data_IF_979632683962
#
_entry.id   IF_979632683962
#
_cell.length_a   1.000
_cell.length_b   1.000
_cell.length_c   1.000
_cell.angle_alpha   90.00
_cell.angle_beta   90.00
_cell.angle_gamma   90.00
#
_symmetry.space_group_name_H-M   'P 1'
#
loop_
_entity.id
_entity.type
_entity.pdbx_description
1 polymer ?
#
# COMPACT_ATOMS: atom_id res chain seq x y z
N UNK A 1 6.83 7.57 8.08
CA UNK A 1 7.02 6.84 6.78
C UNK A 1 7.77 5.56 6.62
N UNK A 2 8.72 4.75 7.73
CA UNK A 2 9.03 4.07 8.24
C UNK A 2 8.42 2.80 8.50
N UNK A 3 7.13 3.43 9.28
CA UNK A 3 6.29 2.21 9.48
C UNK A 3 5.29 1.74 8.47
N UNK A 4 4.63 2.75 7.72
CA UNK A 4 3.76 2.70 6.49
C UNK A 4 4.39 1.63 5.53
N UNK A 5 6.43 1.62 5.17
CA UNK A 5 6.58 0.77 4.39
C UNK A 5 6.87 -1.01 5.05
N UNK A 6 7.30 -0.59 6.02
CA UNK A 6 6.91 -2.10 6.98
C UNK A 6 5.88 -2.78 6.62
N UNK A 7 4.68 -2.11 7.26
CA UNK A 7 3.17 -2.58 7.01
C UNK A 7 2.85 -3.05 5.79
N UNK A 8 3.49 -2.69 4.39
CA UNK A 8 3.53 -2.78 3.08
C UNK A 8 4.31 -4.03 2.83
N UNK A 9 5.47 -4.44 3.02
CA UNK A 9 6.33 -5.16 3.10
C UNK A 9 6.20 -6.53 3.90
N UNK A 10 5.35 -6.59 4.96
CA UNK A 10 4.80 -7.69 5.55
C UNK A 10 3.82 -8.15 4.97
N UNK A 11 2.96 -7.97 4.31
CA UNK A 11 2.01 -8.71 4.17
C UNK A 11 2.02 -9.10 2.28
N UNK A 12 3.01 -8.35 1.71
CA UNK A 12 2.76 -8.59 0.37
C UNK A 12 2.03 -7.93 -0.45
N UNK A 13 0.67 -6.94 -0.03
CA UNK A 13 -0.28 -6.59 -0.45
C UNK A 13 -1.06 -5.89 0.31
N UNK A 14 -1.29 -4.74 0.27
CA UNK A 14 -1.90 -3.79 1.24
C UNK A 14 -3.04 -2.74 0.13
N UNK A 15 -4.64 -2.94 0.25
CA UNK A 15 -5.05 -1.37 0.18
C UNK A 15 -5.56 -0.48 0.78
N UNK A 16 -6.08 0.71 0.14
CA UNK A 16 -5.92 1.87 1.26
C UNK A 16 -6.59 1.41 2.83
N UNK A 17 -7.71 0.66 2.33
CA UNK A 17 -9.02 0.88 3.59
C UNK A 17 -7.89 -0.21 4.54
N UNK A 18 -7.46 -1.47 4.11
CA UNK A 18 -6.70 -2.24 5.29
C UNK A 18 -5.32 -1.83 5.84
N UNK A 19 -4.84 -0.62 5.23
CA UNK A 19 -3.74 0.37 5.52
C UNK A 19 -4.49 1.22 6.99
N UNK A 20 -5.39 1.99 6.86
CA UNK A 20 -6.17 2.40 7.34
C UNK A 20 -6.77 1.58 9.18
N UNK A 21 -7.46 0.87 8.43
CA UNK A 21 -7.61 -0.29 10.15
C UNK A 21 -6.17 -0.58 10.56
N UNK A 22 -5.74 -1.03 9.90
CA UNK A 22 -4.11 -1.60 10.81
C UNK A 22 -3.26 -0.42 11.43
N UNK A 23 -3.30 0.81 10.67
CA UNK A 23 -2.73 1.96 11.41
C UNK A 23 -3.88 2.79 12.29
N UNK A 24 -5.43 2.14 12.67
CA UNK A 24 -5.90 3.34 13.17
C UNK A 24 -6.20 4.93 12.48
N UNK A 25 -6.03 4.85 11.00
CA UNK A 25 -5.86 6.34 10.70
C UNK A 25 -6.96 6.28 9.32
N UNK A 26 -7.24 7.80 9.36
CA UNK A 26 -8.64 7.66 8.05
C UNK A 26 -7.85 7.51 6.81
N UNK A 27 -9.06 7.61 6.04
CA UNK A 27 -8.99 6.60 4.65
C UNK A 27 -8.00 7.94 3.65
N UNK A 28 -8.40 8.85 4.16
CA UNK A 28 -7.63 10.12 3.45
C UNK A 28 -6.22 10.13 3.58
N UNK A 29 -5.84 10.06 5.01
CA UNK A 29 -4.60 9.96 5.35
C UNK A 29 -3.81 8.39 4.61
N UNK A 30 -4.26 7.86 4.77
CA UNK A 30 -3.84 6.12 3.93
C UNK A 30 -4.10 6.65 2.97
N UNK A 31 -4.48 6.83 2.08
CA UNK A 31 -4.24 6.83 0.62
C UNK A 31 -3.22 7.91 0.25
N UNK A 32 -3.09 9.11 0.85
CA UNK A 32 -2.29 10.18 0.66
C UNK A 32 -0.60 9.05 1.10
N UNK A 33 -0.64 8.68 2.19
CA UNK A 33 0.78 7.97 2.38
C UNK A 33 1.20 6.46 1.49
N UNK A 34 0.15 5.67 0.88
CA UNK A 34 0.84 5.28 0.39
C UNK A 34 0.74 5.72 -1.14
N UNK A 35 0.17 6.97 -1.72
CA UNK A 35 0.20 6.99 -3.01
C UNK A 35 1.56 8.04 -2.80
N UNK A 36 2.09 8.45 -1.92
CA UNK A 36 3.24 8.91 -1.46
C UNK A 36 4.82 7.74 -1.88
N UNK A 37 4.33 6.53 -1.19
CA UNK A 37 5.06 5.65 -1.36
C UNK A 37 5.38 4.88 -2.74
N UNK A 38 3.98 4.90 -3.99
CA UNK A 38 4.07 4.66 -5.28
C UNK A 38 4.59 5.70 -5.83
N UNK A 39 4.57 7.00 -5.96
CA UNK A 39 5.82 8.33 -6.20
C UNK A 39 6.82 7.63 -5.95
N UNK A 40 7.16 7.40 -4.98
CA UNK A 40 8.90 7.29 -4.74
C UNK A 40 9.16 5.99 -5.06
N UNK A 41 8.09 5.06 -5.31
CA UNK A 41 8.85 3.64 -6.14
C UNK A 41 9.18 2.25 -5.34
N UNK A 42 8.81 2.54 -3.82
CA UNK A 42 8.92 1.69 -3.31
C UNK A 42 7.55 0.94 -3.06
N UNK A 43 6.74 1.55 -3.72
CA UNK A 43 5.64 0.21 -4.11
C UNK A 43 5.14 0.34 -5.74
N UNK A 44 4.67 -0.90 -6.03
CA UNK A 44 3.61 -0.89 -7.19
C UNK A 44 2.37 -0.47 -6.75
N UNK A 45 1.40 0.01 -7.86
CA UNK A 45 0.23 0.46 -7.74
C UNK A 45 -0.44 -0.79 -8.73
N UNK A 46 -1.57 -2.05 -8.13
CA UNK A 46 -1.69 -3.21 -9.02
C UNK A 46 -3.87 -2.78 -8.95
N UNK A 47 -3.96 -2.62 -10.08
CA UNK A 47 -5.20 -2.43 -10.07
C UNK A 47 -6.42 -3.56 -10.48
N UNK A 48 -7.07 -3.94 -9.96
CA UNK A 48 -7.71 -4.84 -9.54
C UNK A 48 -9.78 -4.79 -9.61
N UNK A 49 -10.41 -5.45 -10.49
CA UNK A 49 -11.88 -5.73 -10.61
C UNK A 49 -12.61 -6.52 -9.35
N UNK A 50 -13.22 -6.04 -8.57
CA UNK A 50 -13.74 -6.77 -7.73
C UNK A 50 -14.99 -7.86 -8.34
N UNK A 51 -15.54 -8.79 -7.28
CA UNK A 51 -16.69 -9.73 -8.09
C UNK A 51 -17.73 -8.57 -8.58
N UNK A 52 -17.98 -7.55 -8.04
CA UNK A 52 -19.05 -6.77 -8.06
C UNK A 52 -18.93 -5.95 -9.32
N UNK A 53 -17.43 -6.13 -9.72
CA UNK A 53 -17.32 -5.08 -11.01
C UNK A 53 -16.94 -3.57 -10.88
N UNK A 54 -16.26 -3.42 -9.36
CA UNK A 54 -15.82 -1.98 -8.89
C UNK A 54 -14.34 -2.39 -9.08
N UNK A 55 -13.70 -1.41 -9.02
CA UNK A 55 -11.95 -1.14 -9.26
C UNK A 55 -11.25 -0.74 -7.77
N UNK A 56 -10.51 -1.65 -7.44
CA UNK A 56 -9.70 -1.69 -5.98
C UNK A 56 -8.42 -1.96 -6.17
N UNK A 57 -7.54 -0.70 -5.46
CA UNK A 57 -6.23 -0.59 -5.85
C UNK A 57 -5.70 -1.19 -4.90
N UNK A 58 -4.99 -1.94 -5.20
CA UNK A 58 -3.39 -3.02 -4.03
C UNK A 58 -2.24 -2.33 -4.46
N UNK A 59 -1.53 -2.23 -3.12
CA UNK A 59 0.20 -1.81 -3.62
C UNK A 59 0.82 -2.71 -2.79
N UNK A 60 1.94 -3.20 -3.63
CA UNK A 60 2.70 -4.16 -3.49
C UNK A 60 4.21 -3.57 -3.13
N UNK A 61 5.16 -3.75 -1.79
CA UNK A 61 6.39 -3.34 -1.64
C UNK A 61 7.06 -4.13 -2.69
N UNK A 62 8.34 -2.96 -3.10
CA UNK A 62 9.05 -4.06 -4.27
C UNK A 62 10.10 -4.78 -3.41
N UNK A 63 10.27 -5.63 -3.41
CA UNK A 63 11.53 -6.36 -2.53
C UNK A 63 12.85 -5.65 -2.63
N UNK A 64 13.17 -4.35 -1.53
CA UNK A 64 14.50 -3.90 -1.44
C UNK A 64 15.32 -5.38 -1.73
N UNK A 65 16.24 -5.94 -1.93
CA UNK A 65 17.62 -6.62 -1.93
C UNK A 65 18.18 -5.35 -0.78
N UNK A 66 18.29 -6.53 0.70
CA UNK A 66 18.99 -5.71 1.42
C UNK A 66 20.05 -5.70 0.68
N UNK A 67 20.60 -4.10 1.53
CA UNK A 67 22.26 -3.84 0.40
C UNK A 67 23.26 -4.77 1.64
N UNK A 68 23.42 -5.67 1.07
CA UNK A 68 24.72 -7.25 1.57
C UNK A 68 26.19 -6.56 1.84
#
# INVERSE_FOLDING_TARGET
MAATLELAMGKGQVTTREFAESKRIGLNTSGTRLLNLYKKRFVARIEDTTEEGGRVSRFQAKEFEPLS
#
